data_IF_621026640275
#
_entry.id   IF_621026640275
#
_cell.length_a   1.000
_cell.length_b   1.000
_cell.length_c   1.000
_cell.angle_alpha   90.00
_cell.angle_beta   90.00
_cell.angle_gamma   90.00
#
_symmetry.space_group_name_H-M   'P 1'
#
loop_
_entity.id
_entity.type
_entity.pdbx_description
1 polymer ?
#
# COMPACT_ATOMS: atom_id res chain seq x y z
N UNK A 1 -14.61 9.87 -11.13
CA UNK A 1 -15.37 8.43 -11.29
C UNK A 1 -16.02 7.90 -10.03
N UNK A 2 -17.31 7.54 -10.11
CA UNK A 2 -17.34 6.82 -8.54
C UNK A 2 -17.43 5.17 -8.51
N UNK A 3 -17.02 4.69 -7.44
CA UNK A 3 -16.80 3.42 -7.49
C UNK A 3 -17.41 2.87 -5.81
N UNK A 4 -18.15 1.66 -6.33
CA UNK A 4 -18.60 0.73 -5.03
C UNK A 4 -17.63 -0.12 -5.02
N UNK A 5 -17.06 -0.41 -3.25
CA UNK A 5 -16.24 -1.07 -3.14
C UNK A 5 -16.76 -2.15 -2.52
N UNK A 6 -16.56 -3.06 -1.99
CA UNK A 6 -17.33 -4.39 -1.37
C UNK A 6 -16.17 -5.18 -0.66
N UNK A 7 -15.93 -5.63 0.49
CA UNK A 7 -14.50 -6.29 0.82
C UNK A 7 -15.22 -7.11 1.69
N UNK A 8 -14.73 -8.74 1.74
CA UNK A 8 -15.53 -9.34 2.54
C UNK A 8 -14.17 -10.56 2.96
N UNK A 9 -13.68 -10.03 4.34
CA UNK A 9 -12.66 -11.17 5.32
C UNK A 9 -13.71 -12.24 6.00
N UNK A 10 -13.60 -13.22 5.66
CA UNK A 10 -14.28 -14.47 6.31
C UNK A 10 -12.75 -15.51 7.12
N UNK A 11 -12.92 -15.80 8.26
CA UNK A 11 -12.07 -16.70 9.30
C UNK A 11 -13.15 -17.65 9.58
N UNK A 12 -12.92 -18.73 9.16
CA UNK A 12 -13.24 -19.79 9.22
C UNK A 12 -12.37 -20.68 10.45
N UNK A 13 -12.66 -20.29 11.26
CA UNK A 13 -10.99 -21.24 12.58
C UNK A 13 -11.24 -22.77 12.64
N UNK A 14 -10.43 -23.15 12.84
CA UNK A 14 -10.17 -25.05 12.81
C UNK A 14 -11.00 -25.31 14.29
N UNK A 15 -10.84 -24.86 15.32
CA UNK A 15 -11.76 -25.21 16.12
C UNK A 15 -12.45 -23.38 16.98
N UNK A 16 -13.08 -23.54 18.00
CA UNK A 16 -13.87 -22.55 18.79
C UNK A 16 -12.64 -21.79 19.47
N UNK A 17 -12.35 -20.22 18.80
CA UNK A 17 -11.97 -19.15 19.44
C UNK A 17 -12.54 -18.67 20.78
N UNK A 18 -11.77 -18.49 21.96
CA UNK A 18 -13.34 -17.62 23.14
C UNK A 18 -13.00 -16.49 22.85
N UNK A 19 -12.15 -15.96 21.59
CA UNK A 19 -12.77 -14.25 21.55
C UNK A 19 -11.83 -14.16 20.06
N UNK A 20 -11.88 -12.95 19.44
CA UNK A 20 -11.12 -12.90 18.73
C UNK A 20 -11.23 -11.01 18.30
N UNK A 21 -10.06 -10.41 18.09
CA UNK A 21 -9.38 -9.10 18.20
C UNK A 21 -9.16 -9.13 17.28
N UNK A 22 -9.15 -7.93 16.24
CA UNK A 22 -8.77 -7.16 14.77
C UNK A 22 -8.76 -5.85 15.31
N UNK A 23 -7.56 -5.33 14.02
CA UNK A 23 -7.07 -4.30 13.84
C UNK A 23 -7.41 -3.88 12.67
N UNK A 24 -8.52 -3.30 12.25
CA UNK A 24 -9.57 -3.16 10.51
C UNK A 24 -8.75 -1.81 10.10
N UNK A 25 -8.20 -1.65 9.28
CA UNK A 25 -8.19 -0.84 8.26
C UNK A 25 -8.48 -0.83 6.33
N UNK A 26 -9.83 -0.97 6.89
CA UNK A 26 -11.08 -0.96 5.38
C UNK A 26 -11.61 0.21 5.28
N UNK A 27 -11.86 1.12 6.16
CA UNK A 27 -12.44 2.47 6.00
C UNK A 27 -11.25 2.90 4.88
N UNK A 28 -11.54 3.15 3.68
CA UNK A 28 -10.43 4.53 2.97
C UNK A 28 -10.37 5.57 3.53
N UNK A 29 -8.87 5.70 3.59
CA UNK A 29 -9.16 7.54 3.75
C UNK A 29 -9.67 8.05 2.45
N UNK A 30 -9.88 9.82 3.07
CA UNK A 30 -10.11 10.75 1.78
C UNK A 30 -8.38 11.44 1.65
N UNK A 31 -8.59 11.64 0.28
CA UNK A 31 -6.96 12.06 0.24
C UNK A 31 -7.05 13.03 -1.40
N UNK A 32 -6.25 13.60 -1.64
CA UNK A 32 -6.30 14.91 -2.78
C UNK A 32 -7.15 13.98 -3.98
N UNK A 33 -8.02 14.28 -4.09
CA UNK A 33 -8.37 13.87 -5.76
C UNK A 33 -9.76 12.31 -4.81
N UNK A 34 -9.92 12.41 -3.87
CA UNK A 34 -10.66 10.87 -3.59
C UNK A 34 -11.15 11.28 -2.64
N UNK A 35 -12.70 11.05 -2.22
CA UNK A 35 -13.32 11.58 -1.26
C UNK A 35 -14.51 10.11 -0.81
N UNK A 36 -14.64 9.90 0.50
CA UNK A 36 -15.30 8.79 1.25
C UNK A 36 -17.20 9.71 1.25
N UNK A 37 -17.88 8.69 0.38
CA UNK A 37 -19.48 9.17 0.32
C UNK A 37 -20.16 8.59 1.58
N UNK A 38 -20.07 7.37 0.97
CA UNK A 38 -20.72 5.96 2.54
C UNK A 38 -19.60 4.80 2.63
N UNK A 39 -19.88 4.53 4.15
CA UNK A 39 -19.11 3.51 4.80
C UNK A 39 -19.79 2.54 5.84
N UNK A 40 -19.71 1.75 5.60
CA UNK A 40 -20.70 0.46 6.17
C UNK A 40 -19.68 -0.60 6.58
N UNK A 41 -19.46 -0.90 7.99
CA UNK A 41 -18.77 -2.58 8.39
C UNK A 41 -19.80 -3.42 9.47
N UNK A 42 -19.59 -4.05 8.85
CA UNK A 42 -20.79 -5.79 9.01
C UNK A 42 -19.91 -6.45 9.46
N UNK A 43 -20.38 -6.86 10.69
CA UNK A 43 -19.37 -8.18 11.84
C UNK A 43 -19.98 -9.06 12.18
N UNK A 44 -20.15 -10.28 11.71
CA UNK A 44 -21.03 -10.87 11.87
C UNK A 44 -20.06 -12.49 12.48
N UNK A 45 -20.34 -12.77 13.51
CA UNK A 45 -20.81 -12.58 14.63
C UNK A 45 -20.68 -11.16 15.44
N UNK A 46 -21.66 -10.24 15.75
CA UNK A 46 -21.51 -9.25 16.16
C UNK A 46 -20.56 -8.75 17.68
N UNK A 47 -19.58 -7.82 16.85
CA UNK A 47 -18.86 -7.49 17.74
C UNK A 47 -18.44 -5.84 18.30
N UNK A 48 -17.80 -6.07 18.75
CA UNK A 48 -17.92 -3.91 19.70
C UNK A 48 -16.53 -3.69 18.83
N UNK A 49 -17.09 -2.45 18.13
CA UNK A 49 -15.93 -1.94 17.64
C UNK A 49 -16.07 -0.46 17.80
N UNK A 50 -14.26 -0.49 17.81
CA UNK A 50 -14.14 1.59 17.94
C UNK A 50 -13.33 1.92 17.63
N UNK A 51 -13.09 3.25 16.87
CA UNK A 51 -12.25 4.43 16.45
C UNK A 51 -10.79 3.97 17.29
N UNK A 52 -9.48 3.76 16.60
CA UNK A 52 -7.92 3.72 17.30
C UNK A 52 -6.64 4.47 16.19
N UNK A 53 -5.74 4.99 17.13
CA UNK A 53 -5.04 5.52 16.31
C UNK A 53 -4.57 5.16 15.55
N UNK A 54 -4.08 5.64 14.15
CA UNK A 54 -2.98 4.87 13.23
C UNK A 54 -1.42 5.20 14.06
N UNK A 55 -1.22 4.26 14.34
CA UNK A 55 0.46 4.52 15.15
C UNK A 55 1.54 5.04 14.25
N UNK A 56 1.14 4.80 12.54
CA UNK A 56 2.24 4.96 11.56
C UNK A 56 0.91 5.38 10.34
N UNK A 57 1.67 6.72 9.91
CA UNK A 57 0.94 6.84 8.26
C UNK A 57 -0.67 7.02 8.30
N UNK A 58 -0.96 7.29 7.01
CA UNK A 58 -2.76 7.98 6.91
C UNK A 58 -3.45 6.28 6.67
N UNK A 59 -4.26 6.20 7.99
CA UNK A 59 -5.35 5.17 8.26
C UNK A 59 -6.47 5.34 8.98
N UNK A 60 -7.58 4.98 8.54
CA UNK A 60 -8.99 4.72 9.70
C UNK A 60 -8.18 3.16 10.26
N UNK A 61 -8.14 3.22 11.82
CA UNK A 61 -7.99 1.90 11.97
C UNK A 61 -9.13 1.85 13.18
N UNK A 62 -9.85 0.88 12.54
CA UNK A 62 -11.10 0.17 13.51
C UNK A 62 -10.32 -0.58 14.10
N UNK A 63 -10.77 -0.72 16.09
CA UNK A 63 -10.80 -1.92 16.56
C UNK A 63 -11.61 -2.95 16.80
N UNK A 64 -11.62 -4.19 16.50
CA UNK A 64 -12.71 -5.01 16.45
C UNK A 64 -12.41 -6.11 17.59
N UNK A 65 -13.73 -6.36 18.47
CA UNK A 65 -13.33 -7.16 19.53
C UNK A 65 -14.71 -8.00 19.59
N UNK A 66 -14.59 -9.14 19.18
CA UNK A 66 -15.61 -10.50 19.06
C UNK A 66 -15.25 -11.19 20.45
N UNK A 67 -16.14 -11.16 21.81
CA UNK A 67 -15.99 -11.51 22.92
C UNK A 67 -16.73 -12.22 23.92
N UNK A 68 -17.33 -13.03 22.69
CA UNK A 68 -17.99 -14.58 22.67
C UNK A 68 -17.05 -15.14 22.22
N UNK A 69 -17.15 -16.79 22.41
CA UNK A 69 -16.92 -18.13 21.46
C UNK A 69 -17.44 -18.13 20.30
N UNK A 70 -16.71 -18.19 19.26
CA UNK A 70 -16.41 -18.40 17.62
C UNK A 70 -15.95 -19.45 17.20
N UNK A 71 -16.57 -20.13 15.83
CA UNK A 71 -15.92 -20.69 15.08
C UNK A 71 -15.55 -19.96 13.78
N UNK A 72 -16.53 -19.01 13.28
CA UNK A 72 -16.75 -18.46 12.07
C UNK A 72 -16.41 -16.94 12.42
N UNK A 73 -16.14 -15.98 11.55
CA UNK A 73 -16.03 -14.63 11.77
C UNK A 73 -16.05 -14.04 10.34
N UNK A 74 -17.00 -13.65 10.19
CA UNK A 74 -17.55 -12.54 8.60
C UNK A 74 -17.04 -10.89 8.78
N UNK A 75 -15.99 -10.34 8.34
CA UNK A 75 -16.17 -8.69 8.27
C UNK A 75 -16.09 -8.25 6.64
N UNK A 76 -17.58 -7.73 6.57
CA UNK A 76 -17.29 -7.13 5.45
C UNK A 76 -17.72 -5.33 5.22
N UNK A 77 -16.84 -4.68 4.45
CA UNK A 77 -16.50 -3.48 4.64
C UNK A 77 -17.43 -3.10 3.01
N UNK A 78 -18.31 -1.56 3.20
CA UNK A 78 -18.48 -1.13 1.95
C UNK A 78 -18.40 0.11 1.86
N UNK A 79 -17.63 0.44 0.94
CA UNK A 79 -17.77 1.97 1.02
C UNK A 79 -17.79 2.65 -0.68
N UNK A 80 -18.33 3.87 -0.74
CA UNK A 80 -18.87 4.59 -2.01
C UNK A 80 -18.10 5.86 -2.21
N UNK A 81 -17.06 5.92 -2.97
CA UNK A 81 -15.85 6.56 -3.14
C UNK A 81 -16.39 7.37 -4.20
N UNK A 82 -15.95 8.84 -4.40
CA UNK A 82 -15.69 9.88 -5.60
C UNK A 82 -14.32 9.97 -5.78
N UNK A 83 -13.59 9.55 -7.03
CA UNK A 83 -11.84 9.59 -7.04
C UNK A 83 -12.12 10.68 -8.75
N UNK A 84 -11.33 11.88 -8.05
CA UNK A 84 -11.32 12.49 -9.44
C UNK A 84 -10.12 12.94 -9.28
N UNK A 85 -9.06 12.47 -9.59
CA UNK A 85 -7.81 12.80 -10.01
C UNK A 85 -6.98 12.87 -11.41
N UNK A 86 -5.90 13.61 -11.48
CA UNK A 86 -5.52 13.43 -12.97
C UNK A 86 -4.38 12.28 -12.57
N UNK A 87 -4.00 11.76 -13.69
CA UNK A 87 -3.19 10.47 -13.88
C UNK A 87 -1.80 11.61 -14.06
N UNK A 88 -0.77 11.15 -13.05
CA UNK A 88 0.25 11.80 -13.38
C UNK A 88 1.36 11.24 -14.10
N UNK A 89 1.78 12.22 -14.97
CA UNK A 89 2.42 11.99 -16.50
C UNK A 89 3.95 12.89 -16.01
N UNK A 90 5.14 12.26 -16.66
CA UNK A 90 6.35 12.72 -16.61
C UNK A 90 6.53 13.82 -17.36
N UNK A 91 7.51 15.29 -16.54
CA UNK A 91 7.12 16.13 -17.21
C UNK A 91 8.58 16.62 -16.85
N UNK A 92 9.71 17.27 -17.95
CA UNK A 92 10.84 18.01 -17.52
C UNK A 92 10.82 19.06 -16.02
N UNK A 93 9.52 19.40 -16.23
CA UNK A 93 9.34 21.10 -14.92
C UNK A 93 9.55 20.26 -13.64
N UNK A 94 9.66 19.05 -14.01
CA UNK A 94 9.27 17.74 -12.67
C UNK A 94 10.48 17.97 -11.85
N UNK A 95 10.31 18.31 -10.15
CA UNK A 95 11.57 18.40 -9.70
C UNK A 95 12.29 16.98 -9.43
N UNK A 96 13.95 17.19 -9.63
CA UNK A 96 14.73 15.89 -10.02
C UNK A 96 15.31 15.63 -7.75
N UNK A 97 15.09 14.02 -7.96
CA UNK A 97 15.19 13.70 -7.09
C UNK A 97 16.35 14.28 -6.11
N UNK A 98 17.01 15.09 -6.35
CA UNK A 98 18.31 15.61 -5.72
C UNK A 98 17.68 17.01 -4.93
N UNK A 99 16.68 17.72 -5.62
CA UNK A 99 15.60 18.53 -4.83
C UNK A 99 14.18 18.15 -3.75
N UNK A 100 13.67 16.91 -4.35
CA UNK A 100 13.43 16.12 -3.90
C UNK A 100 13.33 15.72 -2.00
N UNK A 101 14.52 15.46 -2.68
CA UNK A 101 15.99 14.91 -0.75
C UNK A 101 16.17 15.89 -0.38
N UNK A 102 16.33 17.28 -0.60
CA UNK A 102 16.78 18.21 0.30
C UNK A 102 15.56 19.06 0.16
N UNK A 103 14.62 18.93 -0.29
CA UNK A 103 12.75 19.53 0.30
C UNK A 103 12.90 18.45 1.97
N UNK A 104 12.59 17.42 1.12
CA UNK A 104 12.11 16.60 2.37
C UNK A 104 13.21 16.33 3.60
N UNK A 105 14.85 16.83 3.69
CA UNK A 105 15.08 16.82 4.74
C UNK A 105 15.58 18.24 5.22
N UNK A 106 14.91 19.14 4.90
CA UNK A 106 14.69 20.52 5.24
C UNK A 106 13.20 20.92 5.72
N UNK A 107 12.34 19.64 5.27
CA UNK A 107 10.71 19.82 5.98
C UNK A 107 10.89 19.78 7.17
N UNK A 108 10.10 20.57 7.66
CA UNK A 108 9.49 20.74 9.57
C UNK A 108 8.15 20.46 9.22
N UNK A 109 7.36 19.50 8.54
CA UNK A 109 6.03 19.09 8.86
C UNK A 109 6.76 17.65 9.36
N UNK A 110 5.50 17.59 10.64
CA UNK A 110 5.49 16.89 11.28
C UNK A 110 4.13 16.01 11.47
N UNK A 111 3.16 16.55 10.02
CA UNK A 111 2.18 15.84 9.81
C UNK A 111 2.15 14.21 9.43
N UNK A 112 0.90 13.71 9.40
CA UNK A 112 1.25 12.17 8.93
C UNK A 112 1.66 12.17 7.62
N UNK A 113 1.91 13.49 6.83
CA UNK A 113 1.66 13.53 5.54
C UNK A 113 3.12 13.97 5.13
N UNK A 114 3.62 13.91 6.22
CA UNK A 114 5.14 14.55 6.42
C UNK A 114 5.92 13.88 5.72
N UNK A 115 7.21 14.24 4.66
CA UNK A 115 8.27 13.33 4.59
C UNK A 115 9.30 12.62 5.10
N UNK A 116 9.37 13.00 6.74
CA UNK A 116 10.09 12.41 7.49
C UNK A 116 9.65 11.24 7.61
N UNK A 117 8.52 10.47 7.73
CA UNK A 117 7.93 9.50 8.23
C UNK A 117 8.39 8.46 6.98
N UNK A 118 8.75 8.56 6.16
CA UNK A 118 8.68 7.88 4.78
C UNK A 118 10.38 7.66 4.28
N UNK A 119 11.36 8.58 4.89
CA UNK A 119 13.03 8.68 4.63
C UNK A 119 13.06 7.23 4.93
N UNK A 120 13.14 6.87 6.17
CA UNK A 120 13.49 6.35 7.25
C UNK A 120 13.14 4.62 6.96
N UNK A 121 14.10 3.52 7.28
CA UNK A 121 13.79 2.60 7.12
C UNK A 121 12.78 2.01 8.28
N UNK A 122 11.96 1.08 7.64
CA UNK A 122 10.88 0.89 9.17
C UNK A 122 10.97 -0.84 9.49
N UNK A 123 10.65 -2.08 10.23
CA UNK A 123 11.00 -3.24 10.43
C UNK A 123 10.36 -4.00 9.18
N UNK A 124 9.25 -3.61 8.94
CA UNK A 124 9.16 -4.71 7.56
C UNK A 124 9.85 -4.00 6.33
N UNK A 125 11.20 -3.06 6.18
CA UNK A 125 11.01 -2.28 5.28
C UNK A 125 12.66 -1.70 5.31
N UNK A 126 13.48 -2.86 5.29
CA UNK A 126 15.05 -2.39 5.82
C UNK A 126 15.40 -1.66 4.67
N UNK A 127 16.75 -0.89 4.77
CA UNK A 127 17.71 -0.60 4.06
C UNK A 127 18.21 -2.15 3.64
N UNK A 128 18.43 -2.13 1.87
CA UNK A 128 19.57 -3.46 1.54
C UNK A 128 20.41 -2.95 0.87
N UNK A 129 21.77 -3.21 1.03
CA UNK A 129 22.50 -2.95 -0.04
C UNK A 129 22.47 -3.01 -1.61
N UNK A 130 21.99 -4.67 -1.56
CA UNK A 130 21.71 -5.02 -2.78
C UNK A 130 20.49 -4.42 -3.57
N UNK A 131 19.58 -4.23 -2.64
CA UNK A 131 18.41 -3.27 -3.52
C UNK A 131 18.85 -1.89 -3.76
N UNK A 132 19.40 -1.56 -3.20
CA UNK A 132 20.03 -0.39 -3.12
C UNK A 132 20.57 0.14 -4.73
N UNK A 133 21.79 -0.87 -4.65
CA UNK A 133 22.59 -1.04 -5.71
C UNK A 133 21.56 -1.30 -7.37
N UNK A 134 21.12 -2.44 -7.17
CA UNK A 134 20.31 -2.81 -8.03
C UNK A 134 19.37 -1.64 -8.71
N UNK A 135 18.83 -0.83 -7.60
CA UNK A 135 17.85 0.19 -7.99
C UNK A 135 18.35 1.83 -8.54
N UNK A 136 19.85 1.63 -7.89
CA UNK A 136 20.53 3.25 -8.28
C UNK A 136 20.76 3.66 -9.65
N UNK A 137 21.08 2.40 -10.61
CA UNK A 137 20.70 3.17 -11.89
C UNK A 137 19.73 4.13 -12.47
N UNK A 138 18.19 3.77 -12.00
CA UNK A 138 16.98 4.40 -12.12
C UNK A 138 16.78 5.82 -11.38
N UNK A 139 18.00 5.68 -10.18
CA UNK A 139 17.83 7.04 -9.28
C UNK A 139 18.68 8.00 -9.32
N UNK A 140 19.14 8.16 -10.30
CA UNK A 140 19.91 9.36 -10.29
C UNK A 140 19.65 10.79 -10.02
N UNK A 141 20.21 11.72 -9.49
CA UNK A 141 19.83 12.88 -8.68
C UNK A 141 19.58 13.39 -9.21
N UNK A 142 19.71 14.05 -10.80
CA UNK A 142 19.71 14.47 -11.86
C UNK A 142 17.99 14.33 -12.78
N UNK A 143 17.85 13.18 -12.39
CA UNK A 143 16.48 12.42 -12.92
C UNK A 143 14.98 13.43 -12.07
N UNK A 144 13.92 13.56 -12.83
CA UNK A 144 13.04 14.04 -12.49
C UNK A 144 12.46 12.60 -11.65
N UNK A 145 11.60 13.21 -10.33
CA UNK A 145 11.11 12.33 -9.41
C UNK A 145 9.93 11.59 -9.63
N UNK A 146 9.06 11.66 -10.98
CA UNK A 146 8.09 11.08 -11.28
C UNK A 146 8.96 10.19 -12.48
N UNK A 147 9.64 10.40 -12.62
CA UNK A 147 10.24 9.84 -14.30
C UNK A 147 11.25 8.23 -13.80
N UNK A 148 11.84 8.96 -12.34
CA UNK A 148 12.35 7.81 -11.41
C UNK A 148 11.40 7.00 -11.47
N UNK A 149 10.61 6.90 -10.32
CA UNK A 149 9.60 6.51 -10.36
C UNK A 149 8.77 5.52 -11.24
N UNK A 150 8.40 5.88 -12.05
CA UNK A 150 8.10 4.93 -13.20
C UNK A 150 9.14 4.09 -13.95
N UNK A 151 10.09 4.46 -14.10
CA UNK A 151 11.01 3.78 -14.68
C UNK A 151 11.58 2.28 -13.78
N UNK A 152 11.23 2.62 -12.49
CA UNK A 152 11.70 1.64 -11.20
C UNK A 152 10.34 0.48 -11.39
N UNK A 153 9.58 1.19 -11.47
CA UNK A 153 8.01 0.53 -11.47
C UNK A 153 8.36 -0.45 -12.79
N UNK A 154 8.43 -0.30 -13.77
CA UNK A 154 8.45 -0.70 -15.09
C UNK A 154 9.76 -1.69 -15.27
N UNK A 155 10.62 -1.51 -14.60
CA UNK A 155 12.09 -2.49 -14.24
C UNK A 155 11.47 -3.35 -13.68
N UNK A 156 11.04 -3.37 -12.09
CA UNK A 156 10.35 -4.30 -11.59
C UNK A 156 9.53 -5.25 -12.62
N UNK A 157 8.25 -4.68 -13.47
CA UNK A 157 7.46 -5.48 -13.84
C UNK A 157 8.29 -6.27 -14.89
N UNK A 158 9.54 -5.90 -15.46
CA UNK A 158 10.05 -6.70 -16.24
C UNK A 158 11.13 -7.88 -15.90
N UNK A 159 11.41 -7.67 -14.64
CA UNK A 159 12.55 -8.32 -14.28
C UNK A 159 12.39 -9.44 -13.24
N UNK A 160 10.70 -9.08 -12.61
CA UNK A 160 10.27 -9.91 -11.27
C UNK A 160 8.82 -10.51 -11.88
N UNK A 161 8.58 -11.99 -11.15
CA UNK A 161 7.82 -12.68 -11.83
C UNK A 161 6.43 -12.37 -10.91
N UNK A 162 4.95 -12.22 -11.15
CA UNK A 162 4.06 -12.27 -9.77
C UNK A 162 3.83 -14.24 -9.53
N UNK A 163 3.92 -14.10 -8.32
CA UNK A 163 3.66 -15.30 -8.03
C UNK A 163 3.12 -15.59 -6.84
N UNK A 164 1.99 -15.35 -6.17
CA UNK A 164 1.21 -15.70 -5.20
C UNK A 164 1.57 -16.55 -4.23
N UNK A 165 2.09 -17.86 -4.74
CA UNK A 165 2.70 -18.61 -4.07
C UNK A 165 4.06 -19.03 -3.15
N UNK A 166 4.89 -17.68 -3.97
CA UNK A 166 6.26 -17.37 -3.53
C UNK A 166 6.67 -17.10 -2.15
N UNK A 167 5.56 -15.92 -1.78
CA UNK A 167 5.89 -15.01 -0.50
C UNK A 167 5.15 -15.27 0.35
N UNK A 168 5.03 -14.67 1.67
CA UNK A 168 4.10 -14.74 3.06
C UNK A 168 4.23 -13.64 3.27
N UNK A 169 3.14 -12.80 4.14
CA UNK A 169 2.85 -11.81 4.58
C UNK A 169 4.13 -11.40 5.10
N UNK A 170 5.18 -12.31 6.22
CA UNK A 170 6.39 -11.61 6.83
C UNK A 170 7.38 -12.29 6.42
N UNK A 171 7.44 -12.05 4.71
CA UNK A 171 8.85 -12.13 4.10
C UNK A 171 9.09 -11.16 3.50
N UNK A 172 10.44 -10.81 4.15
CA UNK A 172 11.41 -9.87 4.12
C UNK A 172 11.44 -9.40 2.71
N UNK A 173 11.80 -8.37 2.28
CA UNK A 173 12.18 -7.44 0.72
C UNK A 173 13.50 -8.25 0.26
N UNK A 174 14.36 -8.18 0.67
CA UNK A 174 15.50 -8.79 0.39
C UNK A 174 15.33 -10.51 0.38
N UNK A 175 14.41 -11.23 1.03
CA UNK A 175 14.46 -12.45 0.38
C UNK A 175 13.81 -12.29 -1.31
N UNK A 176 12.40 -11.29 -1.10
CA UNK A 176 11.88 -11.71 -2.11
C UNK A 176 12.37 -11.25 -3.62
N UNK A 177 13.22 -10.22 -2.63
CA UNK A 177 14.13 -9.39 -4.52
C UNK A 177 15.54 -10.38 -4.54
N UNK A 178 16.32 -11.65 -4.02
CA UNK A 178 16.69 -13.21 -4.31
C UNK A 178 15.95 -13.88 -4.93
N UNK A 179 15.02 -13.97 -5.39
CA UNK A 179 13.89 -14.77 -5.95
C UNK A 179 13.51 -14.29 -7.06
N UNK A 180 13.82 -13.14 -6.96
CA UNK A 180 13.17 -12.42 -8.31
C UNK A 180 11.21 -12.74 -8.76
N UNK A 181 10.77 -12.89 -7.31
CA UNK A 181 8.95 -13.30 -7.58
C UNK A 181 8.40 -13.04 -6.46
N UNK A 182 7.44 -13.05 -6.88
CA UNK A 182 6.38 -12.46 -5.27
C UNK A 182 5.04 -11.45 -5.96
N UNK A 183 4.51 -10.93 -4.68
CA UNK A 183 3.43 -10.34 -4.59
C UNK A 183 3.52 -8.52 -4.92
N UNK A 184 2.26 -8.03 -4.89
CA UNK A 184 2.07 -6.93 -5.21
C UNK A 184 2.68 -6.12 -3.63
N UNK A 185 2.67 -6.37 -2.79
CA UNK A 185 3.98 -5.88 -1.24
C UNK A 185 4.63 -6.27 -1.07
N UNK A 186 5.17 -7.04 -1.95
CA UNK A 186 6.77 -7.40 -2.13
C UNK A 186 7.47 -6.26 -3.01
N UNK A 187 6.89 -6.40 -4.41
CA UNK A 187 7.40 -5.38 -5.34
C UNK A 187 7.04 -3.66 -4.99
N UNK A 188 6.38 -3.39 -3.89
CA UNK A 188 6.45 -2.13 -3.30
C UNK A 188 7.00 -2.32 -2.58
N UNK A 189 7.60 -2.83 -1.74
CA UNK A 189 8.70 -2.80 -0.42
C UNK A 189 10.24 -2.69 -1.07
N UNK A 190 10.29 -3.35 -2.09
CA UNK A 190 11.67 -3.78 -2.79
C UNK A 190 11.76 -2.27 -3.76
N UNK A 191 10.69 -1.76 -4.11
CA UNK A 191 10.75 -0.56 -4.72
C UNK A 191 11.19 0.85 -3.60
N UNK A 192 10.15 0.70 -2.78
CA UNK A 192 10.48 1.49 -1.79
C UNK A 192 11.89 1.30 -1.03
N UNK A 193 12.48 0.64 -0.76
CA UNK A 193 13.46 0.41 -0.33
C UNK A 193 15.11 0.98 -0.87
N UNK A 194 14.80 0.86 -2.67
CA UNK A 194 15.33 1.47 -3.24
C UNK A 194 15.05 3.49 -3.14
N UNK A 195 14.35 3.19 -3.39
CA UNK A 195 13.72 5.16 -3.17
C UNK A 195 14.59 5.53 -1.69
N UNK A 196 14.15 4.69 -0.32
CA UNK A 196 14.35 4.90 0.62
C UNK A 196 16.28 5.00 0.87
N UNK A 197 16.78 4.38 0.00
CA UNK A 197 18.35 4.34 0.14
C UNK A 197 18.79 5.82 -0.74
N UNK A 198 17.91 6.05 -1.98
CA UNK A 198 18.40 7.23 -2.46
C UNK A 198 18.09 9.08 -1.47
N UNK A 199 17.34 8.31 -0.34
CA UNK A 199 17.00 9.43 0.03
C UNK A 199 15.73 9.99 -0.18
N UNK A 200 14.70 9.60 -0.74
CA UNK A 200 13.40 9.52 -1.36
C UNK A 200 12.43 9.39 -0.35
N UNK A 201 11.73 10.27 0.51
CA UNK A 201 10.36 9.39 1.10
C UNK A 201 9.82 8.75 0.31
N UNK A 202 9.21 7.60 0.10
CA UNK A 202 8.25 6.53 -0.10
C UNK A 202 7.60 6.10 1.11
N UNK A 203 6.36 5.63 0.37
CA UNK A 203 4.98 5.64 1.45
C UNK A 203 5.00 4.10 0.62
N UNK A 204 4.35 2.87 1.46
CA UNK A 204 3.49 1.99 1.45
C UNK A 204 2.02 2.19 1.52
N UNK A 205 1.45 2.32 0.27
CA UNK A 205 0.15 2.50 -0.01
C UNK A 205 -0.50 1.24 -0.37
N UNK A 206 -1.89 1.05 0.33
CA UNK A 206 -2.47 -0.17 -0.37
C UNK A 206 -4.46 -0.08 -0.19
N UNK A 207 -4.86 -0.55 -1.12
CA UNK A 207 -6.20 -0.39 -1.60
C UNK A 207 -6.74 -1.30 -2.55
N UNK A 208 -7.59 -0.51 -3.10
CA UNK A 208 -8.49 -1.59 -4.00
C UNK A 208 -7.89 -1.15 -5.72
N UNK A 209 -8.12 -1.78 -6.26
CA UNK A 209 -8.03 -1.32 -7.77
C UNK A 209 -9.34 -2.11 -8.42
N UNK A 210 -9.53 -1.47 -10.01
CA UNK A 210 -10.28 -1.83 -11.04
C UNK A 210 -9.41 -2.20 -12.12
N UNK A 211 -9.25 -3.53 -11.93
CA UNK A 211 -8.97 -4.56 -13.05
C UNK A 211 -10.37 -4.87 -14.50
N UNK A 212 -9.42 -4.33 -15.68
CA UNK A 212 -9.86 -4.99 -16.23
C UNK A 212 -9.94 -6.55 -17.10
N UNK A 213 -10.81 -7.29 -17.01
CA UNK A 213 -10.50 -8.54 -17.75
C UNK A 213 -9.86 -9.19 -18.82
N UNK A 214 -9.25 -9.48 -19.33
CA UNK A 214 -8.77 -10.00 -20.88
C UNK A 214 -10.26 -10.18 -21.67
N UNK A 215 -10.06 -9.38 -23.03
CA UNK A 215 -10.90 -9.65 -24.13
C UNK A 215 -11.77 -10.64 -23.75
N UNK A 216 -13.07 -10.78 -23.43
CA UNK A 216 -14.34 -12.38 -23.67
C UNK A 216 -14.31 -12.84 -22.45
N UNK A 217 -13.77 -12.31 -21.19
CA UNK A 217 -13.93 -12.69 -19.95
C UNK A 217 -14.75 -11.90 -19.13
N UNK A 218 -15.88 -12.50 -18.68
CA UNK A 218 -16.50 -12.16 -17.46
C UNK A 218 -15.66 -11.33 -16.98
N UNK A 219 -15.99 -9.69 -16.74
CA UNK A 219 -15.32 -9.37 -15.54
C UNK A 219 -16.06 -10.03 -14.08
N UNK A 220 -14.71 -10.00 -13.30
CA UNK A 220 -14.85 -10.07 -11.70
C UNK A 220 -15.74 -9.73 -11.02
N UNK A 221 -16.37 -9.74 -10.32
CA UNK A 221 -17.18 -8.98 -9.03
C UNK A 221 -15.63 -8.82 -7.87
N UNK A 222 -15.16 -8.03 -8.08
CA UNK A 222 -13.80 -7.74 -6.91
C UNK A 222 -12.06 -7.53 -7.87
N UNK A 223 -11.48 -6.64 -7.05
CA UNK A 223 -10.13 -6.91 -8.02
C UNK A 223 -9.98 -8.12 -7.11
N UNK A 224 -9.30 -9.10 -7.54
CA UNK A 224 -8.93 -10.56 -7.07
C UNK A 224 -8.37 -10.60 -5.72
N UNK A 225 -7.87 -9.59 -5.27
CA UNK A 225 -7.51 -9.52 -4.05
C UNK A 225 -7.23 -7.78 -3.06
N UNK A 226 -6.87 -7.43 -2.23
CA UNK A 226 -6.58 -5.98 -2.07
C UNK A 226 -4.99 -5.48 -2.86
N UNK A 227 -4.36 -4.65 -3.06
CA UNK A 227 -3.34 -3.77 -4.24
C UNK A 227 -2.85 -3.14 -3.42
N UNK A 228 -1.24 -3.18 -3.13
CA UNK A 228 -0.28 -2.60 -2.62
C UNK A 228 0.48 -1.71 -3.73
N UNK A 229 0.62 -0.76 -3.33
CA UNK A 229 1.77 0.39 -4.51
C UNK A 229 2.82 1.35 -3.37
N UNK A 230 2.98 1.86 -4.18
CA UNK A 230 4.25 3.24 -3.73
C UNK A 230 3.64 4.45 -4.01
N UNK A 231 4.08 5.39 -2.94
CA UNK A 231 3.37 6.32 -2.81
C UNK A 231 5.11 7.02 -3.15
N UNK A 232 5.22 8.21 -3.85
CA UNK A 232 6.60 8.90 -4.08
C UNK A 232 6.41 10.53 -3.40
N UNK A 233 6.95 11.05 -2.59
CA UNK A 233 6.54 12.30 -2.39
C UNK A 233 7.31 13.40 -2.84
N UNK A 234 6.40 14.10 -3.16
CA UNK A 234 7.00 15.20 -4.94
C UNK A 234 7.17 16.76 -4.12
N UNK A 235 6.88 16.98 -2.72
CA UNK A 235 7.02 18.42 -2.59
C UNK A 235 5.88 18.70 -2.35
#
# INVERSE_FOLDING_TARGET
MIYDIRHITRFDYGAQVKYARCNLRLQPIDWPGQRLETYDLIVEPVGRTRSARAEAGLAHVTRLVVDRPVRSLTIESRARMVVDRPVPMPSPSDPTLAEISALARSSRDLSAAGPANYIFPSPLIPLDPAIAEWCAPDLSPDRGALEAGFALANRIQREFAFDPAATLVDTPPAEAFRQRRGVCQDFAQIMITGLRAAGIPAAYASGYIRTLPPPGQARLVGADATHAWVLIWGG
#
